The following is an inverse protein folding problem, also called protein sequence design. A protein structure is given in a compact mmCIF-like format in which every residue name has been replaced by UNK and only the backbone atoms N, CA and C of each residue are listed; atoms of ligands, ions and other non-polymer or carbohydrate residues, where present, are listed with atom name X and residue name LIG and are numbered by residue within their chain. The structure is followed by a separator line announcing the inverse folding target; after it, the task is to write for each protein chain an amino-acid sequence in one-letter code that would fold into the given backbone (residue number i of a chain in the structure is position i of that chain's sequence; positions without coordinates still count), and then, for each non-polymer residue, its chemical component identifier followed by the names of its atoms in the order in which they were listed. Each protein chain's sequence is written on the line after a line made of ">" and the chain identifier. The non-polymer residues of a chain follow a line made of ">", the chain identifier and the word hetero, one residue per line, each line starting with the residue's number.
data_IF_733929090781
#
_entry.id   IF_733929090781
#
_cell.length_a   1.000
_cell.length_b   1.000
_cell.length_c   1.000
_cell.angle_alpha   90.00
_cell.angle_beta   90.00
_cell.angle_gamma   90.00
#
_symmetry.space_group_name_H-M   'P 1'
#
loop_
_entity.id
_entity.type
_entity.pdbx_description
1 polymer ?
#
# COMPACT_ATOMS: atom_id res chain seq x y z
N UNK A 1 -11.01 1.55 15.17
CA UNK A 1 -10.69 0.92 14.47
C UNK A 1 -9.36 0.45 14.23
N UNK A 2 -9.46 -0.91 13.96
CA UNK A 2 -8.00 -1.23 14.11
C UNK A 2 -7.00 -0.98 12.68
N UNK A 3 -6.17 -0.80 12.96
CA UNK A 3 -5.24 -0.62 11.69
C UNK A 3 -4.47 -1.96 11.18
N UNK A 4 -4.69 -1.97 9.78
CA UNK A 4 -3.87 -3.61 8.90
C UNK A 4 -2.80 -3.77 9.47
N UNK A 5 -1.83 -2.80 10.11
CA UNK A 5 -0.66 -3.12 10.09
C UNK A 5 -0.37 -1.80 11.68
N UNK A 6 0.99 -1.96 12.11
CA UNK A 6 1.13 -1.34 13.48
C UNK A 6 1.44 -0.17 12.90
N UNK A 7 0.85 0.99 14.06
CA UNK A 7 1.44 2.45 13.74
C UNK A 7 3.08 2.98 12.94
N UNK A 8 3.67 2.23 14.35
CA UNK A 8 4.90 2.34 13.80
C UNK A 8 5.58 1.55 12.54
N UNK A 9 4.74 0.70 12.14
CA UNK A 9 5.34 0.21 10.69
C UNK A 9 4.87 1.11 9.35
N UNK A 10 3.76 1.30 9.59
CA UNK A 10 3.03 2.07 8.76
C UNK A 10 4.09 3.61 8.90
N UNK A 11 4.58 4.18 9.71
CA UNK A 11 5.26 5.03 9.51
C UNK A 11 6.09 4.87 8.55
N UNK A 12 6.60 4.03 8.75
CA UNK A 12 8.03 3.05 7.76
C UNK A 12 7.47 3.51 6.96
N UNK A 13 6.70 2.78 6.55
CA UNK A 13 6.16 2.40 5.15
C UNK A 13 6.10 3.94 4.04
N UNK A 14 4.94 4.86 5.14
CA UNK A 14 5.08 6.30 4.95
C UNK A 14 6.52 6.87 4.28
N UNK A 15 6.94 6.57 5.38
CA UNK A 15 8.88 7.63 5.17
C UNK A 15 9.16 7.15 3.38
N UNK A 16 8.74 6.00 2.86
CA UNK A 16 9.32 5.37 1.83
C UNK A 16 8.61 6.50 0.68
N UNK A 17 7.11 6.22 0.52
CA UNK A 17 6.26 6.40 -0.29
C UNK A 17 6.09 8.69 0.42
N UNK A 18 6.92 8.83 0.85
CA UNK A 18 7.20 10.26 0.93
C UNK A 18 8.39 10.99 -0.17
N UNK A 19 9.50 10.29 -0.49
CA UNK A 19 10.27 10.83 -1.17
C UNK A 19 9.98 10.30 -2.54
N UNK A 20 8.47 9.67 -2.94
CA UNK A 20 7.71 9.84 -4.64
C UNK A 20 6.74 11.13 -4.41
N UNK A 21 7.37 12.31 -4.60
CA UNK A 21 6.40 13.31 -4.88
C UNK A 21 5.21 12.69 -6.15
N UNK A 22 5.42 11.84 -6.85
CA UNK A 22 4.27 11.32 -7.86
C UNK A 22 2.69 10.86 -7.58
N UNK A 23 3.24 9.65 -6.04
CA UNK A 23 2.48 9.10 -5.33
C UNK A 23 1.72 10.63 -4.59
N UNK A 24 0.03 10.20 -4.88
CA UNK A 24 -1.13 10.87 -4.41
C UNK A 24 -1.60 9.95 -3.03
N UNK A 25 -1.81 8.36 -3.29
CA UNK A 25 -2.69 8.18 -2.48
C UNK A 25 -1.68 6.37 -2.53
N UNK A 26 -1.98 6.05 -1.82
CA UNK A 26 -1.45 4.40 -1.43
C UNK A 26 -3.07 3.81 -0.78
N UNK A 27 -3.42 2.31 -1.14
CA UNK A 27 -4.64 1.98 -0.19
C UNK A 27 -3.87 0.34 -0.30
N UNK A 28 -3.62 -0.09 1.15
CA UNK A 28 -4.02 -1.96 1.02
C UNK A 28 -4.75 -2.43 0.96
N UNK A 29 -4.80 -3.46 0.22
CA UNK A 29 -6.34 -4.07 -0.07
C UNK A 29 -5.40 -5.35 -0.23
N UNK A 30 -6.75 -6.84 -0.49
CA UNK A 30 -5.99 -8.48 -0.45
C UNK A 30 -6.48 -8.85 1.00
N UNK A 31 -5.92 -10.08 1.58
CA UNK A 31 -6.36 -10.57 2.84
C UNK A 31 -5.80 -9.53 3.80
N UNK A 32 -4.76 -9.01 3.77
CA UNK A 32 -4.76 -8.34 5.25
C UNK A 32 -5.69 -6.99 5.27
N UNK A 33 -6.09 -6.28 4.64
CA UNK A 33 -7.21 -5.42 4.53
C UNK A 33 -8.71 -5.66 4.62
N UNK A 34 -8.85 -7.26 4.73
CA UNK A 34 -9.76 -8.12 5.04
C UNK A 34 -9.94 -8.78 6.07
N UNK A 35 -8.96 -8.42 6.49
CA UNK A 35 -8.42 -9.23 8.07
C UNK A 35 -8.01 -10.77 7.59
N UNK A 36 -8.09 -11.28 6.87
CA UNK A 36 -7.86 -12.82 6.73
C UNK A 36 -6.92 -13.31 6.73
N UNK A 37 -5.57 -12.19 6.41
CA UNK A 37 -3.86 -12.68 6.18
C UNK A 37 -3.83 -13.46 7.29
N UNK A 38 -2.43 -14.28 6.68
CA UNK A 38 -1.50 -14.68 8.06
C UNK A 38 0.06 -14.09 7.95
N UNK A 39 0.54 -14.44 8.65
CA UNK A 39 1.97 -13.91 9.17
C UNK A 39 2.84 -13.82 7.53
N UNK A 40 2.39 -15.35 6.76
CA UNK A 40 3.06 -15.25 5.40
C UNK A 40 2.86 -14.22 4.31
N UNK A 41 1.43 -13.89 4.79
CA UNK A 41 0.51 -12.98 3.59
C UNK A 41 1.31 -11.48 3.20
N UNK A 42 1.59 -11.68 1.57
CA UNK A 42 2.09 -10.38 1.28
C UNK A 42 1.30 -8.84 1.53
N UNK A 43 1.80 -7.76 1.63
CA UNK A 43 1.19 -6.59 1.56
C UNK A 43 0.90 -6.08 0.92
N UNK A 44 -0.24 -6.08 -0.18
CA UNK A 44 -1.18 -5.85 -0.78
C UNK A 44 -1.07 -4.20 -1.29
N UNK A 45 -0.38 -3.49 -2.25
CA UNK A 45 -0.56 -2.18 -2.30
C UNK A 45 -1.33 -1.32 -3.62
N UNK A 46 -1.92 -0.43 -3.41
CA UNK A 46 -2.48 -0.01 -5.26
C UNK A 46 -1.99 1.18 -4.56
N UNK A 47 -1.44 1.95 -5.54
CA UNK A 47 -0.64 3.31 -5.42
C UNK A 47 -1.14 3.80 -6.59
N UNK A 48 -2.11 5.75 -6.06
CA UNK A 48 -2.66 6.35 -7.38
C UNK A 48 -1.62 7.18 -7.58
N UNK A 49 -1.46 8.14 -8.90
CA UNK A 49 -0.72 8.99 -8.85
C UNK A 49 -0.13 8.51 -10.71
N UNK A 50 1.48 9.50 -10.54
CA UNK A 50 1.96 9.18 -11.73
C UNK A 50 3.15 8.00 -11.46
N UNK A 51 2.57 7.66 -12.02
CA UNK A 51 3.56 5.84 -11.11
C UNK A 51 3.49 5.22 -12.18
N UNK A 52 4.40 4.76 -12.89
CA UNK A 52 4.59 3.96 -14.06
C UNK A 52 5.50 2.38 -13.45
N UNK A 53 4.73 1.13 -14.02
CA UNK A 53 5.37 0.35 -13.53
C UNK A 53 7.03 -0.12 -13.23
N UNK A 54 7.63 0.56 -13.58
CA UNK A 54 9.36 0.78 -13.48
C UNK A 54 9.22 1.39 -11.79
N UNK A 55 8.87 2.67 -11.90
CA UNK A 55 8.87 3.37 -10.71
C UNK A 55 7.81 2.67 -9.32
N UNK A 56 7.20 1.47 -9.73
CA UNK A 56 6.50 0.66 -8.51
C UNK A 56 7.46 -0.21 -8.38
N UNK A 57 8.39 -0.72 -9.05
CA UNK A 57 8.75 -1.97 -8.76
C UNK A 57 10.59 -1.10 -7.65
N UNK A 58 10.63 0.12 -8.01
CA UNK A 58 11.70 0.82 -7.37
C UNK A 58 10.69 0.89 -6.16
N UNK A 59 9.38 1.00 -5.72
CA UNK A 59 9.28 1.49 -4.40
C UNK A 59 9.28 0.26 -4.00
N UNK A 60 9.04 -0.75 -4.36
CA UNK A 60 8.23 -2.33 -3.65
C UNK A 60 10.17 -2.42 -3.11
N UNK A 61 10.93 -2.27 -3.76
CA UNK A 61 12.31 -2.68 -3.69
C UNK A 61 12.86 -1.63 -2.48
N UNK A 62 12.28 -0.45 -2.19
CA UNK A 62 12.64 0.59 -0.91
C UNK A 62 12.04 -0.17 0.33
N UNK A 63 10.49 -0.44 -0.12
CA UNK A 63 9.80 -1.00 1.02
C UNK A 63 10.49 -2.47 1.65
N UNK A 64 11.06 -3.52 0.40
CA UNK A 64 12.13 -4.34 1.11
C UNK A 64 13.45 -3.70 1.96
N UNK A 65 14.02 -2.83 1.89
CA UNK A 65 14.96 -2.27 2.38
C UNK A 65 14.66 -1.89 3.89
N UNK A 66 13.34 -1.83 4.53
CA UNK A 66 12.56 -1.68 5.34
C UNK A 66 12.84 -2.70 6.70
N UNK A 67 13.17 -2.43 7.97
CA UNK A 67 13.60 -3.78 9.10
C UNK A 67 11.75 -4.40 9.26
N UNK A 68 11.36 -4.69 8.25
CA UNK A 68 9.88 -5.29 8.45
C UNK A 68 10.03 -6.81 7.87
N UNK A 69 8.89 -7.90 8.23
CA UNK A 69 9.18 -9.40 7.61
C UNK A 69 8.23 -9.57 6.79
N UNK A 70 8.07 -8.37 5.30
CA UNK A 70 7.36 -8.35 4.35
C UNK A 70 7.21 -8.20 2.87
N UNK A 71 6.86 -9.13 2.54
CA UNK A 71 6.85 -8.78 1.01
C UNK A 71 5.74 -8.26 0.20
N UNK A 72 6.07 -7.12 -0.52
CA UNK A 72 5.09 -6.35 -0.64
C UNK A 72 4.55 -6.10 -2.37
N UNK A 73 3.48 -6.15 -2.77
CA UNK A 73 3.17 -6.21 -4.02
C UNK A 73 2.91 -4.82 -4.23
N UNK A 74 3.04 -4.04 -5.22
CA UNK A 74 3.55 -3.38 -5.95
C UNK A 74 2.54 -2.66 -6.96
N UNK A 75 1.45 -1.94 -6.86
CA UNK A 75 0.52 -2.06 -8.25
C UNK A 75 0.56 -0.24 -8.58
N UNK A 76 0.41 0.69 -9.54
CA UNK A 76 0.21 1.07 -9.81
C UNK A 76 -1.53 0.80 -10.25
N UNK A 77 -2.49 1.84 -9.71
CA UNK A 77 -3.90 1.41 -9.34
C UNK A 77 -4.32 1.50 -11.08
N UNK A 78 -3.77 2.57 -11.64
CA UNK A 78 -4.25 2.86 -12.99
C UNK A 78 -3.72 1.68 -14.16
N UNK A 79 -2.89 1.03 -13.88
CA UNK A 79 -2.36 -0.36 -14.71
C UNK A 79 -3.16 -1.30 -14.41
N UNK A 80 -3.88 -1.48 -13.11
CA UNK A 80 -4.79 -2.44 -13.01
C UNK A 80 -5.90 -2.61 -14.29
N UNK A 81 -6.06 -3.62 -15.05
CA UNK A 81 -6.39 -3.48 -16.06
C UNK A 81 -8.19 -4.66 -15.81
N UNK A 82 -8.00 -5.49 -14.72
CA UNK A 82 -9.27 -6.21 -14.45
C UNK A 82 -10.12 -5.49 -13.15
N UNK A 83 -11.09 -5.65 -14.11
CA UNK A 83 -11.99 -4.35 -13.54
C UNK A 83 -12.86 -5.45 -11.89
N UNK A 84 -12.74 -6.42 -12.07
CA UNK A 84 -13.10 -6.41 -10.39
C UNK A 84 -11.98 -6.69 -9.79
N UNK A 85 -10.69 -6.64 -9.90
CA UNK A 85 -9.92 -6.56 -8.97
C UNK A 85 -10.23 -4.85 -8.57
N UNK A 86 -9.98 -4.20 -9.29
CA UNK A 86 -10.46 -2.31 -9.25
C UNK A 86 -11.57 -2.10 -8.32
N UNK A 87 -12.49 -2.63 -8.74
CA UNK A 87 -13.74 -2.56 -8.07
C UNK A 87 -13.69 -3.27 -6.17
N UNK A 88 -12.85 -4.34 -6.03
CA UNK A 88 -12.62 -4.42 -5.01
C UNK A 88 -11.56 -3.83 -4.11
N UNK A 89 -10.37 -3.38 -4.77
CA UNK A 89 -9.46 -2.38 -4.31
C UNK A 89 -9.88 -0.72 -3.73
N UNK A 90 -11.16 -0.25 -4.82
CA UNK A 90 -12.12 0.34 -4.06
C UNK A 90 -12.83 0.73 -2.78
N UNK A 91 -13.59 -0.52 -2.90
CA UNK A 91 -14.51 -0.92 -2.04
C UNK A 91 -13.66 -0.89 -0.86
N UNK A 92 -12.59 -2.29 -0.69
CA UNK A 92 -12.54 -2.75 0.38
C UNK A 92 -10.43 -2.07 1.14
N UNK A 93 -10.28 -1.81 0.13
CA UNK A 93 -9.31 -0.91 0.22
C UNK A 93 -8.81 0.16 1.22
N UNK A 94 -7.49 0.06 2.13
CA UNK A 94 -7.81 0.66 3.11
C UNK A 94 -6.86 1.78 3.24
N UNK A 95 -6.87 2.98 3.04
CA UNK A 95 -6.18 3.93 2.38
C UNK A 95 -4.94 4.64 3.80
N UNK A 96 -3.99 4.37 3.30
CA UNK A 96 -2.72 4.58 4.16
C UNK A 96 -1.68 5.44 4.01
N UNK A 97 -1.78 5.80 2.99
CA UNK A 97 -0.62 7.49 2.84
C UNK A 97 -2.06 7.98 1.80
N UNK A 98 -2.26 9.58 2.19
CA UNK A 98 -0.93 10.08 3.02
C UNK A 98 -1.86 9.85 4.75
N UNK A 99 -0.42 9.87 5.54
CA UNK A 99 -1.60 9.55 6.60
C UNK A 99 -2.65 10.13 7.54
N UNK A 100 -3.73 9.38 7.67
CA UNK A 100 -4.30 10.39 8.29
C UNK A 100 -4.06 11.78 9.15
N UNK A 101 -4.40 12.88 9.80
CA UNK A 101 -4.53 13.22 10.41
C UNK A 101 -5.02 13.17 11.96
N UNK A 102 -4.35 13.04 12.87
CA UNK A 102 -4.88 12.07 13.87
C UNK A 102 -5.98 13.72 14.89
N UNK A 103 -7.01 13.78 13.87
CA UNK A 103 -8.16 14.07 14.38
C UNK A 103 -8.93 13.68 15.75
N UNK A 104 -9.15 14.56 16.64
CA UNK A 104 -9.62 14.06 17.53
C UNK A 104 -11.18 14.09 17.24
#
# INVERSE_FOLDING_TARGET
>A
MISPLPLSELELLNSVFRRHAEIRVVKLFGSRAKGTHTPQSDVDLAIWGEVDPLQAEQIAAELDELPLPYRYDVQPFENIKLLPLRAHIERVGISIYPPRPNVP
#
